data_IF_520300794016
#
_entry.id   IF_520300794016
#
_cell.length_a   1.000
_cell.length_b   1.000
_cell.length_c   1.000
_cell.angle_alpha   90.00
_cell.angle_beta   90.00
_cell.angle_gamma   90.00
#
_symmetry.space_group_name_H-M   'P 1'
#
loop_
_entity.id
_entity.type
_entity.pdbx_description
1 polymer ?
#
# COMPACT_ATOMS: atom_id res chain seq x y z
N UNK A 1 1.15 -16.49 -1.28
CA UNK A 1 -0.18 -15.64 -1.67
C UNK A 1 0.16 -14.29 -0.99
N UNK A 2 -0.06 -13.16 -1.75
CA UNK A 2 -0.43 -11.86 -0.69
C UNK A 2 -1.60 -11.53 -0.55
N UNK A 3 -1.57 -11.08 0.81
CA UNK A 3 -2.90 -10.65 1.18
C UNK A 3 -2.58 -9.17 2.01
N UNK A 4 -3.63 -7.94 1.25
CA UNK A 4 -3.66 -6.69 1.82
C UNK A 4 -5.25 -6.25 2.04
N UNK A 5 -5.50 -5.27 3.20
CA UNK A 5 -6.89 -5.13 4.01
C UNK A 5 -6.50 -3.54 3.65
N UNK A 6 -7.69 -3.17 3.33
CA UNK A 6 -7.41 -1.61 3.18
C UNK A 6 -9.16 -1.33 4.07
N UNK A 7 -9.18 -0.67 4.68
CA UNK A 7 -10.03 0.00 6.42
C UNK A 7 -10.63 1.50 5.80
N UNK A 8 -11.70 1.81 5.77
CA UNK A 8 -12.25 3.32 5.31
C UNK A 8 -12.20 4.46 6.73
N UNK A 9 -11.98 3.39 8.42
CA UNK A 9 -11.38 3.90 9.46
C UNK A 9 -10.22 3.92 9.49
N UNK A 10 -9.74 4.96 10.53
CA UNK A 10 -8.36 4.62 10.91
C UNK A 10 -7.87 2.99 12.09
N UNK A 11 -7.56 2.59 12.68
CA UNK A 11 -7.37 1.59 13.78
C UNK A 11 -8.12 0.20 13.39
N UNK A 12 -7.64 -0.12 11.85
CA UNK A 12 -8.76 -0.86 11.02
C UNK A 12 -10.12 -1.23 11.38
N UNK A 13 -10.33 -0.05 12.17
CA UNK A 13 -11.85 0.13 11.75
C UNK A 13 -13.00 0.18 10.25
N UNK A 14 -14.79 0.15 10.65
CA UNK A 14 -15.27 0.97 9.68
C UNK A 14 -15.17 -0.29 8.38
N UNK A 15 -15.80 0.03 7.38
CA UNK A 15 -15.87 -0.67 6.24
C UNK A 15 -14.33 -0.96 5.99
N UNK A 16 -14.36 -2.83 5.34
CA UNK A 16 -13.12 -2.96 4.83
C UNK A 16 -12.85 -3.45 3.18
N UNK A 17 -11.88 -3.88 2.56
CA UNK A 17 -11.85 -4.61 1.16
C UNK A 17 -10.62 -5.08 1.47
N UNK A 18 -10.43 -6.27 1.07
CA UNK A 18 -9.40 -7.40 0.80
C UNK A 18 -9.50 -7.70 -0.39
N UNK A 19 -8.13 -7.18 -0.35
CA UNK A 19 -7.20 -7.56 -1.93
C UNK A 19 -6.47 -8.61 -1.68
N UNK A 20 -6.57 -9.90 -2.78
CA UNK A 20 -5.11 -10.46 -3.00
C UNK A 20 -4.26 -10.69 -4.05
N UNK A 21 -4.52 -10.00 -5.18
CA UNK A 21 -4.39 -10.03 -6.20
C UNK A 21 -4.19 -8.00 -6.48
N UNK A 22 -3.59 -8.07 -8.16
CA UNK A 22 -3.79 -6.73 -8.45
C UNK A 22 -5.19 -5.95 -8.84
N UNK A 23 -5.35 -5.06 -8.56
CA UNK A 23 -6.51 -4.20 -8.94
C UNK A 23 -6.63 -2.65 -9.60
N UNK A 24 -7.15 -2.31 -10.88
CA UNK A 24 -6.78 -1.57 -11.45
C UNK A 24 -7.65 -0.37 -10.87
N UNK A 25 -9.07 -0.75 -10.13
CA UNK A 25 -10.29 0.42 -9.46
C UNK A 25 -10.30 -0.10 -8.57
N UNK A 26 -9.46 0.64 -6.89
CA UNK A 26 -10.20 0.46 -5.73
C UNK A 26 -11.38 1.71 -5.24
N UNK A 27 -11.82 2.61 -6.19
CA UNK A 27 -12.63 3.31 -5.83
C UNK A 27 -13.67 2.53 -6.00
N UNK A 28 -14.62 2.01 -6.29
CA UNK A 28 -15.54 1.42 -6.93
C UNK A 28 -15.80 0.82 -5.44
N UNK A 29 -14.67 0.17 -4.63
CA UNK A 29 -14.88 -0.69 -3.55
C UNK A 29 -15.09 0.25 -2.28
N UNK A 30 -14.32 1.72 -1.92
CA UNK A 30 -13.88 2.41 -1.19
C UNK A 30 -13.69 3.51 -1.10
N UNK A 31 -14.34 4.63 -0.62
CA UNK A 31 -14.11 5.91 -1.29
C UNK A 31 -13.27 6.92 -0.42
N UNK A 32 -12.63 6.32 0.71
CA UNK A 32 -11.46 6.58 1.06
C UNK A 32 -10.70 5.56 1.79
N UNK A 33 -9.60 5.49 2.41
CA UNK A 33 -8.62 4.53 2.65
C UNK A 33 -7.52 5.37 4.18
N UNK A 34 -8.22 5.13 5.46
CA UNK A 34 -7.51 5.43 6.49
C UNK A 34 -6.41 5.11 7.05
N UNK A 35 -6.77 3.71 7.30
CA UNK A 35 -6.07 2.32 8.02
C UNK A 35 -5.13 1.08 6.68
N UNK A 36 -4.78 0.14 7.00
CA UNK A 36 -3.98 -1.01 5.76
C UNK A 36 -3.27 -1.98 6.65
N UNK A 37 -3.45 -2.87 6.43
CA UNK A 37 -2.88 -4.41 6.83
C UNK A 37 -2.52 -5.21 5.98
N UNK A 38 -1.65 -5.44 5.82
CA UNK A 38 -0.88 -6.21 4.95
C UNK A 38 -0.31 -7.51 5.68
N UNK A 39 -1.20 -8.66 5.63
CA UNK A 39 -0.95 -9.81 6.01
C UNK A 39 -0.17 -10.53 5.56
N UNK A 40 0.51 -10.70 4.38
CA UNK A 40 1.73 -11.48 3.67
C UNK A 40 1.81 -10.74 2.26
N UNK A 41 3.04 -10.91 1.74
CA UNK A 41 3.39 -10.61 0.83
C UNK A 41 3.78 -9.03 0.72
N UNK A 42 4.17 -8.28 -0.65
CA UNK A 42 4.35 -6.97 -0.60
C UNK A 42 3.37 -6.22 -1.78
N UNK A 43 2.77 -5.29 -1.43
CA UNK A 43 2.03 -4.66 -2.70
C UNK A 43 2.52 -2.99 -2.59
N UNK A 44 2.47 -2.48 -4.10
CA UNK A 44 2.47 -1.24 -4.58
C UNK A 44 0.84 -0.74 -4.79
N UNK A 45 0.59 0.50 -3.90
CA UNK A 45 -0.62 1.11 -3.68
C UNK A 45 0.07 2.38 -4.68
N UNK A 46 -1.74 2.95 -4.78
CA UNK A 46 -1.26 4.28 -5.55
C UNK A 46 -2.26 5.04 -6.04
N UNK A 47 -2.08 6.56 -5.93
CA UNK A 47 -3.34 7.21 -5.85
C UNK A 47 -4.11 7.55 -6.42
N UNK A 48 -3.81 7.12 -8.05
CA UNK A 48 -4.96 7.30 -9.06
C UNK A 48 -5.38 6.03 -9.33
N UNK A 49 -6.70 5.44 -9.93
CA UNK A 49 -6.76 4.32 -10.79
C UNK A 49 -6.03 4.03 -12.12
N UNK A 50 -5.84 2.81 -12.13
CA UNK A 50 -4.96 2.39 -13.38
C UNK A 50 -3.17 2.42 -13.45
N UNK A 51 -2.68 2.49 -12.15
CA UNK A 51 -1.70 2.40 -10.96
C UNK A 51 -0.97 3.94 -11.70
N UNK A 52 -1.59 4.69 -11.68
CA UNK A 52 -1.25 6.36 -11.81
C UNK A 52 -0.63 7.25 -10.64
N UNK A 53 -0.13 8.25 -10.46
CA UNK A 53 0.18 8.85 -9.56
C UNK A 53 1.31 8.63 -8.40
N UNK A 54 1.33 9.34 -7.52
CA UNK A 54 1.98 8.57 -6.14
C UNK A 54 1.39 7.06 -5.62
N UNK A 55 3.46 6.61 -5.63
CA UNK A 55 3.42 4.91 -5.28
C UNK A 55 3.33 4.93 -3.88
N UNK A 56 3.41 4.23 -2.89
CA UNK A 56 3.17 3.59 -1.72
C UNK A 56 3.53 2.44 -1.45
N UNK A 57 5.18 2.13 -1.22
CA UNK A 57 5.34 0.79 -1.01
C UNK A 57 4.69 0.29 0.53
N UNK A 58 4.05 -1.10 0.35
CA UNK A 58 3.48 -1.40 1.60
C UNK A 58 3.82 -2.81 1.64
N UNK A 59 4.84 -3.28 2.81
CA UNK A 59 5.19 -4.04 3.05
C UNK A 59 4.14 -5.29 3.99
N UNK A 60 4.35 -6.32 4.76
CA UNK A 60 3.94 -7.10 5.82
C UNK A 60 4.08 -6.38 6.96
N UNK A 61 2.67 -6.02 7.71
CA UNK A 61 2.48 -4.65 8.94
C UNK A 61 1.48 -4.82 8.94
N UNK A 62 1.14 -3.97 10.03
CA UNK A 62 -0.01 -2.85 10.58
C UNK A 62 0.25 -1.42 10.21
N UNK A 63 -0.80 -0.98 9.02
CA UNK A 63 -0.73 0.66 9.32
C UNK A 63 -1.89 1.24 10.07
N UNK A 64 -2.24 1.48 11.05
CA UNK A 64 -3.56 1.73 11.49
C UNK A 64 -3.65 3.61 10.86
N UNK A 65 -2.70 3.85 10.71
CA UNK A 65 -2.72 5.46 10.04
C UNK A 65 -2.39 6.01 8.41
N UNK A 66 -2.66 6.62 8.28
CA UNK A 66 -2.42 6.71 6.37
C UNK A 66 -0.80 7.52 6.52
N UNK A 67 -0.27 8.33 7.74
CA UNK A 67 1.18 8.61 7.79
C UNK A 67 2.22 7.99 8.42
N UNK A 68 1.78 6.24 8.66
CA UNK A 68 2.95 5.38 8.83
C UNK A 68 3.25 4.97 7.85
N UNK A 69 2.52 4.96 6.37
CA UNK A 69 3.42 4.46 5.15
C UNK A 69 3.69 5.68 4.44
N UNK A 70 3.99 6.59 4.98
CA UNK A 70 4.47 7.88 4.17
C UNK A 70 3.26 8.19 2.84
N UNK A 71 2.06 8.25 3.03
CA UNK A 71 1.20 8.53 2.45
C UNK A 71 1.06 9.93 2.99
N UNK A 72 0.98 11.09 1.77
CA UNK A 72 0.18 12.35 1.25
C UNK A 72 -0.40 12.41 1.20
N UNK A 73 -1.39 11.47 1.46
CA UNK A 73 -3.30 11.60 0.95
C UNK A 73 -3.54 9.76 1.44
N UNK A 74 -4.82 10.08 1.60
CA UNK A 74 -5.87 8.67 2.19
C UNK A 74 -6.64 8.44 0.70
N UNK A 75 -6.44 8.75 -0.56
CA UNK A 75 -6.57 8.76 -1.43
C UNK A 75 -5.83 7.13 -1.88
N UNK A 76 -6.39 5.97 -2.09
CA UNK A 76 -6.04 5.22 -2.80
C UNK A 76 -6.78 4.20 -3.67
N UNK A 77 -6.23 4.42 -4.72
CA UNK A 77 -7.23 3.94 -6.17
C UNK A 77 -6.65 2.45 -6.70
N UNK A 78 -6.12 2.25 -6.84
CA UNK A 78 -5.33 0.90 -7.34
C UNK A 78 -4.37 -0.10 -6.33
N UNK A 79 -4.10 -0.88 -6.71
CA UNK A 79 -2.61 -1.87 -6.00
C UNK A 79 -2.32 -2.89 -7.00
N UNK A 80 -1.24 -2.65 -6.98
CA UNK A 80 -0.25 -4.35 -7.48
C UNK A 80 0.09 -5.01 -6.40
N UNK A 81 -0.02 -6.07 -6.80
CA UNK A 81 0.83 -7.27 -5.63
C UNK A 81 2.45 -7.08 -6.49
N UNK A 82 3.63 -7.28 -5.78
CA UNK A 82 5.11 -7.12 -6.21
C UNK A 82 4.91 -8.43 -5.74
N UNK A 83 5.78 -9.10 -6.82
CA UNK A 83 6.53 -10.85 -6.43
C UNK A 83 7.79 -10.28 -5.39
N UNK A 84 7.93 -11.38 -5.14
CA UNK A 84 8.97 -11.84 -3.56
C UNK A 84 10.39 -10.83 -3.86
N UNK A 85 10.75 -11.60 -5.54
CA UNK A 85 11.95 -10.81 -6.07
C UNK A 85 11.95 -9.53 -5.95
N UNK A 86 11.28 -8.65 -6.47
CA UNK A 86 10.34 -7.31 -6.63
C UNK A 86 11.09 -6.34 -5.37
N UNK A 87 10.51 -7.15 -4.08
CA UNK A 87 9.71 -7.41 -3.01
C UNK A 87 11.45 -6.59 -2.11
N UNK A 88 12.49 -7.59 -2.77
CA UNK A 88 13.75 -7.28 -2.28
C UNK A 88 15.06 -5.85 -2.72
N UNK A 89 14.35 -5.85 -4.27
CA UNK A 89 14.96 -4.77 -4.88
C UNK A 89 14.40 -3.74 -4.51
N UNK A 90 13.05 -3.43 -4.10
CA UNK A 90 12.24 -1.94 -3.94
C UNK A 90 12.83 -1.54 -2.02
N UNK A 91 12.91 -2.78 -1.32
CA UNK A 91 13.70 -2.82 -0.26
C UNK A 91 14.80 -2.16 -0.34
N UNK A 92 15.88 -2.31 -0.88
CA UNK A 92 17.27 -1.44 -1.10
C UNK A 92 17.24 -0.66 -1.19
N UNK A 93 16.52 -0.19 -2.14
CA UNK A 93 16.43 0.97 -3.14
C UNK A 93 15.88 2.42 -2.32
N UNK A 94 14.82 1.55 -1.41
CA UNK A 94 14.50 2.68 -0.24
C UNK A 94 15.19 2.53 0.93
N UNK A 95 16.58 1.84 1.31
CA UNK A 95 17.39 1.50 2.08
C UNK A 95 18.70 2.53 1.81
N UNK A 96 18.39 1.99 0.73
CA UNK A 96 19.94 2.80 -0.63
C UNK A 96 20.19 4.14 -0.14
N UNK A 97 18.85 5.11 -0.38
CA UNK A 97 19.04 6.24 0.11
C UNK A 97 19.66 6.95 1.62
N UNK A 98 19.64 6.04 2.59
CA UNK A 98 20.47 6.42 3.70
C UNK A 98 22.08 5.88 3.69
N UNK A 99 22.65 6.24 3.15
CA UNK A 99 23.86 5.61 2.51
C UNK A 99 25.14 6.41 1.89
N UNK A 100 24.83 7.62 1.31
CA UNK A 100 26.50 8.49 1.20
C UNK A 100 26.18 9.64 1.47
N UNK A 101 26.54 10.23 2.72
CA UNK A 101 26.90 11.70 3.13
C UNK A 101 28.54 11.01 3.20
N UNK A 102 29.47 11.18 2.39
CA UNK A 102 30.52 11.87 2.38
C UNK A 102 30.92 13.20 2.61
#
# INVERSE_FOLDING_TARGET
MGKITFYEDRNFQGRSYECSNDCTDLQSYFSRCNSIRVDSGCFMIYERPNYLGHQYFMRRGEYPEYQRWMGFSSCVRSCRMIPMVGCHFIHCDVIGHVGNGN
#
